data_IF_622261412174
#
_entry.id   IF_622261412174
#
_cell.length_a   1.000
_cell.length_b   1.000
_cell.length_c   1.000
_cell.angle_alpha   90.00
_cell.angle_beta   90.00
_cell.angle_gamma   90.00
#
_symmetry.space_group_name_H-M   'P 1'
#
loop_
_entity.id
_entity.type
_entity.pdbx_description
1 polymer ?
#
# COMPACT_ATOMS: atom_id res chain seq x y z
N UNK A 1 -10.87 23.75 -25.30
CA UNK A 1 -10.46 22.38 -25.17
C UNK A 1 -10.21 21.47 -26.88
N UNK A 2 -9.14 21.09 -26.71
CA UNK A 2 -8.90 20.39 -28.10
C UNK A 2 -9.77 19.56 -27.83
N UNK A 3 -11.40 18.81 -28.82
CA UNK A 3 -12.10 18.08 -29.02
C UNK A 3 -11.53 16.97 -29.75
N UNK A 4 -11.81 15.55 -29.25
CA UNK A 4 -11.39 14.28 -29.89
C UNK A 4 -9.87 14.11 -29.55
N UNK A 5 -9.15 14.27 -28.28
CA UNK A 5 -8.37 13.53 -27.57
C UNK A 5 -8.54 11.99 -26.75
N UNK A 6 -8.05 10.77 -26.78
CA UNK A 6 -8.89 9.73 -26.38
C UNK A 6 -8.10 9.48 -25.35
N UNK A 7 -6.81 9.96 -25.34
CA UNK A 7 -5.81 9.56 -24.38
C UNK A 7 -4.58 10.51 -23.92
N UNK A 8 -4.20 10.83 -22.54
CA UNK A 8 -3.59 11.99 -22.15
C UNK A 8 -2.10 11.58 -22.87
N UNK A 9 -1.51 12.45 -23.34
CA UNK A 9 -0.23 12.91 -23.86
C UNK A 9 0.91 12.21 -23.43
N UNK A 10 0.89 12.77 -21.90
CA UNK A 10 2.43 12.32 -20.75
C UNK A 10 3.69 13.19 -21.15
N UNK A 11 3.67 14.33 -22.14
CA UNK A 11 4.80 15.01 -22.79
C UNK A 11 5.86 13.90 -23.26
N UNK A 12 4.97 13.23 -23.97
CA UNK A 12 5.89 12.27 -24.66
C UNK A 12 5.52 11.08 -26.33
N UNK A 13 6.23 11.43 -26.59
CA UNK A 13 5.93 10.88 -28.38
C UNK A 13 5.89 9.54 -28.45
N UNK A 14 4.75 9.03 -29.41
CA UNK A 14 3.86 8.15 -29.57
C UNK A 14 4.62 6.42 -29.49
N UNK A 15 5.86 6.59 -29.49
CA UNK A 15 6.83 5.71 -29.27
C UNK A 15 7.17 5.42 -27.92
N UNK A 16 7.68 6.08 -27.15
CA UNK A 16 8.14 6.27 -25.78
C UNK A 16 6.78 6.34 -24.97
N UNK A 17 5.41 6.82 -25.61
CA UNK A 17 4.58 6.98 -24.54
C UNK A 17 3.79 5.20 -24.52
N UNK A 18 4.12 4.35 -25.80
CA UNK A 18 3.71 3.51 -26.27
C UNK A 18 4.46 2.16 -25.17
N UNK A 19 5.71 2.50 -25.17
CA UNK A 19 6.53 1.42 -24.62
C UNK A 19 6.68 1.56 -23.02
N UNK A 20 6.50 2.94 -22.41
CA UNK A 20 6.61 3.19 -21.46
C UNK A 20 4.93 3.12 -20.65
N UNK A 21 3.92 2.87 -21.01
CA UNK A 21 3.03 2.05 -20.81
C UNK A 21 2.90 0.59 -20.83
N UNK A 22 2.96 -0.22 -21.90
CA UNK A 22 3.67 -1.47 -21.92
C UNK A 22 4.24 -2.02 -20.79
N UNK A 23 5.62 -1.41 -20.24
CA UNK A 23 6.41 -1.14 -19.08
C UNK A 23 5.35 -1.33 -18.06
N UNK A 24 4.86 -0.44 -17.50
CA UNK A 24 3.70 -0.06 -16.48
C UNK A 24 2.89 -1.49 -16.46
N UNK A 25 1.96 -1.66 -17.57
CA UNK A 25 1.19 -2.84 -17.39
C UNK A 25 1.93 -3.81 -17.25
N UNK A 26 2.98 -4.60 -17.61
CA UNK A 26 3.67 -5.79 -17.58
C UNK A 26 4.19 -5.67 -16.26
N UNK A 27 4.80 -4.20 -15.36
CA UNK A 27 5.48 -4.46 -14.08
C UNK A 27 4.17 -4.29 -12.87
N UNK A 28 2.79 -3.46 -13.22
CA UNK A 28 1.42 -4.24 -12.48
C UNK A 28 1.19 -5.69 -12.58
N UNK A 29 0.83 -6.01 -13.56
CA UNK A 29 0.47 -7.84 -13.83
C UNK A 29 2.01 -8.78 -13.12
N UNK A 30 3.51 -8.17 -12.78
CA UNK A 30 4.56 -9.17 -12.24
C UNK A 30 3.94 -8.92 -11.18
N UNK A 31 3.88 -7.55 -10.42
CA UNK A 31 4.05 -7.42 -8.49
C UNK A 31 2.53 -7.41 -7.99
N UNK A 32 1.44 -7.29 -9.05
CA UNK A 32 0.02 -6.91 -8.59
C UNK A 32 0.00 -5.27 -7.50
N UNK A 33 0.48 -4.40 -7.63
CA UNK A 33 0.57 -3.21 -7.23
C UNK A 33 2.00 -2.52 -7.79
N UNK A 34 1.48 -1.16 -8.04
CA UNK A 34 3.01 -0.59 -8.33
C UNK A 34 2.59 1.08 -8.03
N UNK A 35 3.61 2.16 -7.41
CA UNK A 35 3.12 3.25 -7.57
C UNK A 35 3.75 3.97 -8.42
N UNK A 36 3.19 5.18 -8.93
CA UNK A 36 3.28 6.67 -9.98
C UNK A 36 2.69 6.91 -10.11
N UNK A 37 2.91 7.71 -10.56
CA UNK A 37 1.93 9.07 -10.61
C UNK A 37 0.31 9.25 -11.71
N UNK A 38 -0.22 9.96 -10.94
CA UNK A 38 -1.91 9.30 -10.88
C UNK A 38 -2.32 9.93 -12.86
N UNK A 39 -1.85 10.50 -13.29
CA UNK A 39 -1.85 11.00 -15.04
C UNK A 39 -1.41 9.62 -15.58
N UNK A 40 -0.13 8.66 -15.10
CA UNK A 40 0.33 7.61 -15.72
C UNK A 40 -0.73 6.47 -15.04
N UNK A 41 -0.76 6.57 -13.62
CA UNK A 41 -2.20 6.13 -13.14
C UNK A 41 -3.12 5.20 -13.29
N UNK A 42 -3.58 6.27 -14.34
CA UNK A 42 -5.15 6.35 -15.01
C UNK A 42 -4.81 6.00 -16.49
N UNK A 43 -3.76 5.78 -17.32
CA UNK A 43 -3.66 5.17 -18.90
C UNK A 43 -2.99 4.34 -18.42
N UNK A 44 -2.43 3.33 -17.62
CA UNK A 44 -2.22 2.20 -17.37
C UNK A 44 -3.03 1.23 -16.94
N UNK A 45 -4.28 1.60 -15.86
CA UNK A 45 -5.36 1.04 -15.59
C UNK A 45 -6.16 0.98 -16.46
N UNK A 46 -6.22 1.46 -18.00
CA UNK A 46 -7.35 1.67 -18.97
C UNK A 46 -6.50 0.18 -20.20
N UNK A 47 -5.24 0.51 -19.83
CA UNK A 47 -4.41 -0.78 -20.56
C UNK A 47 -4.26 -2.38 -19.88
N UNK A 48 -4.79 -2.01 -18.63
CA UNK A 48 -4.25 -3.23 -17.90
C UNK A 48 -5.54 -3.99 -17.36
N UNK A 49 -7.02 -3.06 -17.80
CA UNK A 49 -7.99 -3.67 -17.58
C UNK A 49 -8.10 -4.68 -18.96
N UNK A 50 -7.61 -3.99 -20.03
CA UNK A 50 -7.88 -4.72 -21.54
C UNK A 50 -7.41 -5.83 -21.31
N UNK A 51 -6.28 -6.05 -20.90
CA UNK A 51 -5.15 -7.06 -20.59
C UNK A 51 -5.90 -8.38 -20.51
N UNK A 52 -6.44 -7.74 -18.85
CA UNK A 52 -7.29 -9.07 -18.15
C UNK A 52 -8.52 -9.22 -18.75
N UNK A 53 -9.36 -8.24 -19.74
CA UNK A 53 -10.35 -8.88 -20.36
C UNK A 53 -9.98 -9.97 -21.90
N UNK A 54 -8.40 -9.70 -22.07
CA UNK A 54 -7.89 -10.71 -23.13
C UNK A 54 -7.72 -11.84 -22.22
N UNK A 55 -6.95 -11.75 -21.24
CA UNK A 55 -6.72 -13.10 -20.28
C UNK A 55 -7.99 -13.83 -19.94
N UNK A 56 -8.80 -12.94 -19.69
CA UNK A 56 -10.64 -13.47 -19.55
C UNK A 56 -10.95 -14.75 -20.76
N UNK A 57 -10.47 -13.95 -22.24
CA UNK A 57 -11.35 -14.61 -23.63
C UNK A 57 -10.80 -15.92 -23.74
N UNK A 58 -9.51 -16.05 -23.43
CA UNK A 58 -8.57 -17.75 -23.66
C UNK A 58 -8.47 -17.79 -24.99
N UNK A 59 -9.02 -16.86 -25.82
CA UNK A 59 -8.45 -17.83 -27.16
C UNK A 59 -6.81 -17.48 -27.82
N UNK A 60 -6.89 -17.98 -28.94
CA UNK A 60 -5.13 -17.96 -29.34
C UNK A 60 -5.13 -16.85 -30.11
N UNK A 61 -5.75 -15.96 -30.39
CA UNK A 61 -5.59 -14.27 -31.11
C UNK A 61 -5.82 -13.71 -30.10
N UNK A 62 -6.16 -13.42 -28.71
CA UNK A 62 -6.38 -12.69 -27.46
C UNK A 62 -4.97 -13.14 -27.27
N UNK A 63 -4.12 -14.51 -26.91
CA UNK A 63 -3.13 -14.69 -26.64
C UNK A 63 -2.02 -14.08 -27.21
N UNK A 64 -2.18 -14.18 -28.46
CA UNK A 64 -1.35 -13.48 -29.23
C UNK A 64 -1.18 -12.11 -29.41
N UNK A 65 -2.73 -11.13 -29.14
CA UNK A 65 -2.35 -9.89 -28.94
C UNK A 65 -1.33 -9.82 -27.38
N UNK A 66 -1.90 -10.33 -26.53
CA UNK A 66 -1.20 -10.31 -25.17
C UNK A 66 0.23 -10.39 -25.44
N UNK A 67 0.38 -11.05 -25.79
CA UNK A 67 2.22 -11.53 -26.30
C UNK A 67 2.68 -10.51 -27.29
N UNK A 68 1.76 -9.63 -27.99
CA UNK A 68 2.45 -8.47 -28.39
C UNK A 68 2.62 -7.55 -27.62
N UNK A 69 1.99 -7.62 -26.73
CA UNK A 69 1.41 -5.99 -26.01
C UNK A 69 2.75 -5.90 -25.12
N UNK A 70 2.99 -6.91 -23.96
CA UNK A 70 3.77 -7.44 -22.78
C UNK A 70 4.85 -7.15 -23.30
N UNK A 71 5.60 -7.29 -22.27
CA UNK A 71 7.09 -7.06 -22.62
C UNK A 71 8.13 -7.96 -21.91
N UNK A 72 7.38 -8.76 -20.84
CA UNK A 72 8.01 -10.40 -20.34
C UNK A 72 6.34 -11.03 -20.78
N UNK A 73 7.22 -12.40 -21.71
CA UNK A 73 6.60 -13.33 -21.76
C UNK A 73 5.92 -14.83 -20.78
N UNK A 74 6.40 -14.25 -19.70
CA UNK A 74 6.86 -15.74 -18.34
C UNK A 74 5.26 -15.22 -17.68
N UNK A 75 4.71 -13.87 -17.92
CA UNK A 75 3.63 -13.50 -17.73
C UNK A 75 2.34 -13.73 -18.22
N UNK A 76 2.55 -14.50 -19.37
CA UNK A 76 1.33 -14.82 -20.21
C UNK A 76 0.50 -16.56 -19.55
N UNK A 77 1.13 -16.54 -19.07
CA UNK A 77 0.69 -18.04 -18.15
C UNK A 77 -0.11 -17.22 -17.07
N UNK A 78 0.96 -16.79 -16.40
CA UNK A 78 -0.20 -15.58 -14.93
C UNK A 78 -1.71 -15.32 -15.93
N UNK A 79 -1.55 -14.58 -16.60
CA UNK A 79 -2.38 -13.49 -16.91
C UNK A 79 -3.81 -14.36 -17.86
N UNK A 80 -3.44 -15.48 -18.59
CA UNK A 80 -4.70 -16.55 -18.73
C UNK A 80 -5.04 -17.97 -18.07
N UNK A 81 -3.86 -18.03 -16.79
CA UNK A 81 -4.29 -18.97 -15.13
C UNK A 81 -4.76 -18.08 -14.34
N UNK A 82 -3.81 -17.40 -13.39
CA UNK A 82 -4.16 -17.00 -12.09
C UNK A 82 -5.33 -15.62 -12.73
N UNK A 83 -5.22 -15.02 -13.60
CA UNK A 83 -5.93 -13.71 -13.58
C UNK A 83 -7.57 -13.78 -13.53
N UNK A 84 -7.03 -14.65 -15.04
CA UNK A 84 -8.66 -14.74 -15.50
C UNK A 84 -9.56 -16.08 -14.63
N UNK A 85 -8.72 -16.81 -13.81
CA UNK A 85 -9.75 -17.52 -13.08
C UNK A 85 -10.07 -16.49 -11.86
N UNK A 86 -9.07 -15.71 -11.08
CA UNK A 86 -9.69 -14.75 -10.04
C UNK A 86 -10.75 -13.55 -10.71
N UNK A 87 -10.98 -13.13 -12.17
CA UNK A 87 -11.86 -12.20 -12.43
C UNK A 87 -12.87 -12.69 -13.26
N UNK A 88 -12.95 -14.40 -12.66
CA UNK A 88 -13.77 -15.18 -13.92
C UNK A 88 -15.54 -14.54 -13.91
N UNK A 89 -15.86 -13.82 -12.66
CA UNK A 89 -17.10 -13.34 -12.53
C UNK A 89 -17.26 -11.77 -12.13
N UNK A 90 -16.09 -11.18 -12.41
CA UNK A 90 -16.11 -9.70 -12.30
C UNK A 90 -16.31 -8.91 -13.63
N UNK A 91 -17.45 -8.30 -14.24
CA UNK A 91 -17.69 -7.67 -15.28
C UNK A 91 -16.86 -6.49 -14.97
N UNK A 92 -15.23 -6.07 -14.96
CA UNK A 92 -14.52 -5.22 -15.23
C UNK A 92 -14.24 -4.42 -14.19
N UNK A 93 -13.26 -3.59 -14.08
CA UNK A 93 -12.98 -2.90 -13.06
C UNK A 93 -11.86 -3.62 -12.36
N UNK A 94 -10.97 -4.26 -13.23
CA UNK A 94 -9.88 -5.11 -12.29
C UNK A 94 -8.75 -4.44 -11.50
N UNK A 95 -8.87 -3.12 -11.64
CA UNK A 95 -7.66 -2.07 -10.86
C UNK A 95 -8.59 -1.24 -10.65
N UNK A 96 -7.45 -0.69 -9.52
CA UNK A 96 -7.82 0.75 -8.47
C UNK A 96 -6.87 1.32 -8.55
N UNK A 97 -7.33 2.84 -8.11
CA UNK A 97 -6.24 3.78 -8.02
C UNK A 97 -7.18 4.19 -6.92
N UNK A 98 -5.53 4.62 -5.90
CA UNK A 98 -6.00 5.14 -5.05
C UNK A 98 -4.75 6.43 -4.90
N UNK A 99 -5.44 7.67 -4.42
CA UNK A 99 -4.29 8.89 -4.37
C UNK A 99 -3.32 8.45 -3.26
N UNK A 100 -1.94 8.66 -3.31
CA UNK A 100 -0.83 8.73 -2.51
C UNK A 100 -0.12 9.69 -2.28
N UNK A 101 -0.94 10.55 -1.91
CA UNK A 101 -0.33 12.24 -1.83
C UNK A 101 0.59 12.95 -2.93
N UNK A 102 1.73 13.52 -2.46
CA UNK A 102 2.40 14.32 -3.60
C UNK A 102 3.86 13.28 -3.53
N UNK A 103 4.71 13.32 -4.18
CA UNK A 103 6.20 12.99 -4.18
C UNK A 103 7.08 14.38 -3.78
N UNK A 104 7.49 13.68 -3.01
CA UNK A 104 8.92 15.09 -2.48
C UNK A 104 9.81 15.56 -3.51
N UNK A 105 10.06 16.58 -3.46
CA UNK A 105 10.82 17.31 -4.63
C UNK A 105 10.18 18.16 -5.66
N UNK A 106 9.42 17.41 -6.34
CA UNK A 106 8.61 18.35 -7.60
C UNK A 106 7.19 18.03 -7.44
N UNK A 107 6.69 17.90 -6.34
CA UNK A 107 5.56 17.85 -5.88
C UNK A 107 4.25 17.06 -6.72
N UNK A 108 4.75 16.43 -7.64
CA UNK A 108 3.85 15.40 -8.13
C UNK A 108 2.90 14.47 -7.45
N UNK A 109 1.79 14.69 -8.11
CA UNK A 109 0.66 13.81 -7.51
C UNK A 109 0.61 12.37 -7.66
N UNK A 110 0.60 11.44 -6.72
CA UNK A 110 1.16 10.36 -6.85
C UNK A 110 -0.06 9.15 -6.75
N UNK A 111 0.07 8.13 -6.81
CA UNK A 111 -1.17 7.03 -7.00
C UNK A 111 -0.20 5.67 -6.64
N UNK A 112 -1.31 5.06 -6.15
CA UNK A 112 -1.00 3.45 -5.80
C UNK A 112 -2.54 2.74 -7.43
N UNK A 113 -1.82 2.08 -8.20
CA UNK A 113 -2.03 1.32 -9.15
C UNK A 113 -2.41 -0.23 -8.49
N UNK A 114 -3.27 -1.12 -8.26
CA UNK A 114 -3.26 -2.59 -7.37
C UNK A 114 -4.21 -3.42 -8.58
N UNK A 115 -4.53 -4.19 -9.01
CA UNK A 115 -4.99 -5.32 -8.92
C UNK A 115 -5.97 -5.88 -7.79
N UNK A 116 -7.37 -5.93 -7.90
CA UNK A 116 -8.52 -5.86 -6.94
C UNK A 116 -8.21 -7.24 -6.88
N UNK A 117 -8.84 -8.01 -5.23
CA UNK A 117 -8.86 -9.30 -5.01
C UNK A 117 -7.75 -9.95 -5.34
N UNK A 118 -6.24 -9.28 -4.97
CA UNK A 118 -5.30 -10.10 -4.61
C UNK A 118 -4.86 -10.10 -3.43
N UNK A 119 -3.69 -10.50 -3.09
CA UNK A 119 -3.10 -10.41 -1.52
C UNK A 119 -2.77 -9.26 -1.00
N UNK A 120 -2.38 -8.17 -1.80
CA UNK A 120 -1.77 -7.16 -1.33
C UNK A 120 -2.94 -5.62 -1.75
N UNK A 121 -4.52 -6.18 -1.78
CA UNK A 121 -5.44 -5.15 -2.04
C UNK A 121 -5.28 -4.40 -0.89
N UNK A 122 -4.99 -2.67 -1.17
CA UNK A 122 -5.17 -2.00 -0.04
C UNK A 122 -6.37 -1.45 0.82
N UNK A 123 -7.35 -2.08 -0.72
CA UNK A 123 -8.74 -1.62 0.04
C UNK A 123 -9.02 -2.88 1.23
N UNK A 124 -8.88 -3.80 0.73
CA UNK A 124 -9.51 -4.94 2.12
C UNK A 124 -8.86 -4.83 3.37
N UNK A 125 -7.17 -4.64 2.94
CA UNK A 125 -6.50 -4.50 4.51
C UNK A 125 -7.08 -3.10 5.02
N UNK A 126 -7.43 -2.00 4.21
CA UNK A 126 -7.46 -0.68 4.92
C UNK A 126 -9.18 -1.11 5.42
N UNK A 127 -10.07 -1.96 4.75
CA UNK A 127 -11.49 -2.20 5.24
C UNK A 127 -11.29 -3.41 6.63
N UNK A 128 -10.49 -4.17 7.00
CA UNK A 128 -10.31 -5.28 7.50
C UNK A 128 -9.90 -4.02 9.08
N UNK A 129 -8.88 -3.25 8.97
CA UNK A 129 -8.10 -2.00 9.87
C UNK A 129 -9.30 -1.31 10.40
N UNK A 130 -10.61 -0.70 9.50
CA UNK A 130 -11.54 0.03 10.10
C UNK A 130 -12.72 -1.03 10.91
N UNK A 131 -13.19 -2.34 10.37
CA UNK A 131 -13.52 -3.15 11.42
C UNK A 131 -13.24 -3.39 12.56
N UNK A 132 -11.99 -4.15 12.46
CA UNK A 132 -10.97 -4.40 13.67
C UNK A 132 -11.25 -2.82 14.83
N UNK A 133 -11.07 -1.94 14.32
CA UNK A 133 -11.16 -0.43 15.09
C UNK A 133 -12.63 -0.34 15.44
N UNK A 134 -13.68 -0.45 15.08
CA UNK A 134 -14.90 -0.84 15.25
C UNK A 134 -15.72 -1.51 16.27
N UNK A 135 -14.75 -3.01 15.92
CA UNK A 135 -15.15 -4.03 16.90
C UNK A 135 -14.60 -3.65 18.13
N UNK A 136 -12.87 -3.42 18.06
CA UNK A 136 -12.45 -2.74 19.42
C UNK A 136 -13.43 -1.58 20.06
N UNK A 137 -13.58 -1.06 19.85
CA UNK A 137 -14.54 0.00 20.20
C UNK A 137 -15.91 -0.09 21.00
N UNK A 138 -16.26 -1.22 20.33
CA UNK A 138 -17.78 -1.86 20.47
C UNK A 138 -17.33 -2.75 21.80
N UNK A 139 -15.94 -3.58 22.19
CA UNK A 139 -15.62 -4.05 22.98
C UNK A 139 -15.88 -3.22 24.68
N UNK A 140 -14.91 -2.29 24.36
CA UNK A 140 -14.39 -1.06 25.51
C UNK A 140 -15.33 -0.48 25.89
N UNK A 141 -16.60 -0.21 25.17
CA UNK A 141 -17.79 0.10 25.18
C UNK A 141 -18.53 -1.19 26.30
N UNK A 142 -19.20 -2.17 26.39
CA UNK A 142 -20.05 -3.12 26.48
C UNK A 142 -19.36 -4.37 27.52
N UNK A 143 -17.77 -4.18 27.55
CA UNK A 143 -17.21 -4.92 28.78
C UNK A 143 -16.98 -7.00 28.19
N UNK A 144 -17.65 -7.06 27.06
CA UNK A 144 -17.45 -8.51 26.82
C UNK A 144 -16.46 -8.83 25.00
N UNK A 145 -15.53 -9.23 25.26
CA UNK A 145 -14.59 -9.57 24.43
C UNK A 145 -14.20 -10.98 24.72
N UNK A 146 -15.02 -11.72 24.03
CA UNK A 146 -14.46 -13.11 24.24
C UNK A 146 -14.02 -13.12 22.28
N UNK A 147 -12.88 -13.71 22.07
CA UNK A 147 -12.12 -13.90 21.08
C UNK A 147 -12.93 -13.88 19.70
N UNK A 148 -13.29 -12.46 18.95
CA UNK A 148 -13.79 -12.47 17.72
C UNK A 148 -15.44 -12.79 17.78
N UNK A 149 -16.28 -12.74 19.34
CA UNK A 149 -17.67 -12.81 19.03
C UNK A 149 -18.36 -11.53 18.80
N UNK A 150 -19.07 -11.53 17.82
CA UNK A 150 -20.03 -10.23 17.15
C UNK A 150 -19.18 -10.21 15.81
N UNK A 151 -17.52 -10.13 15.80
CA UNK A 151 -17.38 -9.78 14.38
C UNK A 151 -17.41 -11.16 13.61
N UNK A 152 -17.85 -12.28 13.29
CA UNK A 152 -18.09 -13.31 12.45
C UNK A 152 -19.59 -12.73 12.72
N UNK A 153 -20.33 -12.82 13.86
CA UNK A 153 -21.59 -12.43 12.99
C UNK A 153 -21.88 -11.24 12.08
N UNK A 154 -20.89 -10.10 12.18
CA UNK A 154 -21.21 -8.56 11.46
C UNK A 154 -20.74 -9.36 9.97
N UNK A 155 -19.79 -10.03 10.07
CA UNK A 155 -19.34 -10.71 8.30
C UNK A 155 -20.37 -11.47 7.78
N UNK A 156 -20.70 -12.38 8.48
CA UNK A 156 -21.84 -13.33 7.88
C UNK A 156 -23.52 -13.34 7.67
N UNK A 157 -23.61 -12.26 8.73
CA UNK A 157 -25.01 -11.69 8.73
C UNK A 157 -25.09 -9.91 8.28
N UNK A 158 -26.36 -9.74 7.27
CA UNK A 158 -26.28 -8.39 7.18
C UNK A 158 -27.04 -7.58 7.80
N UNK A 159 -27.77 -7.96 8.91
CA UNK A 159 -28.26 -7.72 10.13
C UNK A 159 -27.48 -6.92 11.27
N UNK A 160 -26.13 -8.20 10.77
CA UNK A 160 -25.30 -8.20 11.98
C UNK A 160 -23.99 -6.76 11.73
N UNK A 161 -24.14 -6.02 10.44
CA UNK A 161 -23.10 -4.85 10.40
C UNK A 161 -23.81 -3.39 10.58
N UNK A 162 -25.19 -3.78 11.34
CA UNK A 162 -26.04 -2.44 11.54
C UNK A 162 -25.37 -1.21 12.57
N UNK A 163 -24.22 -1.73 13.18
CA UNK A 163 -23.50 -0.93 14.71
C UNK A 163 -22.24 -0.50 13.75
N UNK A 164 -22.05 -1.23 12.66
CA UNK A 164 -20.26 -0.60 11.68
C UNK A 164 -21.21 0.79 11.59
N UNK A 165 -19.91 1.91 11.05
CA UNK A 165 -19.88 2.99 10.09
C UNK A 165 -21.10 2.53 8.57
N UNK A 166 -21.62 3.17 8.23
CA UNK A 166 -22.15 2.99 6.67
C UNK A 166 -21.08 2.76 5.57
N UNK A 167 -20.08 3.73 5.92
CA UNK A 167 -18.80 3.67 5.07
C UNK A 167 -18.14 2.43 5.47
N UNK A 168 -17.82 1.90 6.21
CA UNK A 168 -17.23 0.98 6.62
C UNK A 168 -17.87 -0.48 6.15
N UNK A 169 -19.50 -0.71 6.27
CA UNK A 169 -20.52 -1.68 5.99
C UNK A 169 -20.71 -1.85 4.24
N UNK A 170 -20.17 -0.30 3.48
CA UNK A 170 -20.60 -0.70 2.00
C UNK A 170 -18.94 -0.82 1.78
N UNK A 171 -17.78 -0.55 2.67
CA UNK A 171 -16.40 -1.10 1.61
C UNK A 171 -16.66 -2.35 1.84
N UNK A 172 -17.33 -3.28 2.97
CA UNK A 172 -16.72 -4.56 3.18
C UNK A 172 -17.69 -5.13 2.69
N UNK A 173 -18.72 -4.80 2.02
CA UNK A 173 -19.40 -5.37 0.94
C UNK A 173 -18.75 -5.54 -0.60
N UNK A 174 -18.21 -4.10 -0.59
CA UNK A 174 -17.71 -4.48 -2.24
C UNK A 174 -15.87 -4.72 -2.45
N UNK A 175 -15.50 -5.21 -1.02
CA UNK A 175 -14.65 -6.01 -1.12
C UNK A 175 -14.40 -7.31 -0.90
N UNK A 176 -15.21 -8.21 -0.11
CA UNK A 176 -16.27 -9.39 -0.47
C UNK A 176 -16.64 -9.52 -1.03
N UNK A 177 -17.34 -9.38 -2.41
CA UNK A 177 -18.34 -9.58 -3.28
C UNK A 177 -18.31 -10.59 -4.17
N UNK A 178 -16.65 -10.67 -4.27
CA UNK A 178 -16.56 -11.20 -5.40
C UNK A 178 -15.18 -12.05 -5.08
N UNK A 179 -15.12 -12.48 -3.60
CA UNK A 179 -14.05 -13.25 -2.98
C UNK A 179 -14.47 -14.55 -2.90
N UNK A 180 -13.62 -15.52 -2.57
CA UNK A 180 -13.84 -16.89 -2.07
C UNK A 180 -14.56 -16.78 -0.61
N UNK A 181 -15.04 -17.22 0.09
CA UNK A 181 -15.29 -17.87 1.66
C UNK A 181 -13.75 -18.04 2.51
N UNK A 182 -12.57 -18.57 1.97
CA UNK A 182 -11.80 -18.73 2.28
C UNK A 182 -11.08 -16.75 2.67
N UNK A 183 -11.19 -16.11 1.81
CA UNK A 183 -10.78 -14.57 1.73
C UNK A 183 -11.92 -13.87 2.79
N UNK A 184 -13.05 -14.91 3.39
CA UNK A 184 -13.64 -14.05 4.53
C UNK A 184 -12.61 -14.53 5.96
N UNK A 185 -12.32 -16.03 6.07
CA UNK A 185 -11.54 -16.18 6.84
C UNK A 185 -10.04 -15.09 7.27
N UNK A 186 -9.61 -15.03 6.08
CA UNK A 186 -8.39 -14.20 5.97
C UNK A 186 -8.68 -12.69 6.32
N UNK A 187 -10.25 -11.83 6.44
CA UNK A 187 -10.37 -10.96 6.40
C UNK A 187 -10.57 -10.94 7.82
N UNK A 188 -11.62 -11.74 8.94
CA UNK A 188 -11.40 -11.94 9.86
C UNK A 188 -10.21 -12.10 10.50
N UNK A 189 -8.99 -12.36 10.05
CA UNK A 189 -8.20 -12.98 11.11
C UNK A 189 -7.14 -11.63 11.14
N UNK A 190 -7.48 -10.51 9.73
CA UNK A 190 -6.37 -9.69 9.84
C UNK A 190 -7.16 -8.65 10.56
N UNK A 191 -8.76 -8.38 10.56
CA UNK A 191 -9.48 -7.65 11.64
C UNK A 191 -9.20 -7.72 13.10
N UNK A 192 -8.83 -8.89 13.57
CA UNK A 192 -8.69 -9.60 14.70
C UNK A 192 -7.15 -9.16 15.38
N UNK A 193 -6.20 -9.38 14.07
CA UNK A 193 -4.89 -9.11 14.18
C UNK A 193 -4.50 -7.51 14.80
N UNK A 194 -5.62 -6.80 13.53
CA UNK A 194 -5.81 -5.51 14.15
C UNK A 194 -6.03 -4.97 15.27
N UNK A 195 -7.32 -5.44 15.75
CA UNK A 195 -8.07 -5.08 16.73
C UNK A 195 -6.75 -5.46 18.09
N UNK A 196 -6.11 -7.15 18.20
CA UNK A 196 -4.98 -7.11 19.30
C UNK A 196 -4.27 -6.58 19.37
N UNK A 197 -3.52 -5.63 18.10
CA UNK A 197 -2.50 -4.80 17.77
C UNK A 197 -2.91 -3.49 18.39
N UNK A 198 -3.75 -3.09 18.21
CA UNK A 198 -4.32 -1.76 18.91
C UNK A 198 -4.61 -1.77 20.53
N UNK A 199 -5.12 -2.73 21.42
CA UNK A 199 -4.68 -3.10 22.85
C UNK A 199 -3.62 -3.25 23.07
N UNK A 200 -2.59 -4.50 22.88
CA UNK A 200 -1.30 -4.87 22.50
C UNK A 200 -0.57 -3.48 22.86
N UNK A 201 -0.36 -2.37 21.67
CA UNK A 201 0.64 -1.03 21.46
C UNK A 201 0.36 -0.14 22.58
N UNK A 202 -0.23 0.56 23.52
CA UNK A 202 -0.45 0.98 24.86
C UNK A 202 0.28 -0.23 26.03
N UNK A 203 0.06 -1.35 26.02
CA UNK A 203 0.65 -1.74 26.91
C UNK A 203 2.41 -2.16 26.87
N UNK A 204 2.56 -2.16 25.63
CA UNK A 204 4.03 -2.43 24.87
C UNK A 204 4.83 -1.42 25.22
N UNK A 205 4.06 0.14 25.17
CA UNK A 205 5.01 1.54 25.60
C UNK A 205 4.79 1.81 26.84
N UNK A 206 4.45 0.97 28.02
CA UNK A 206 4.03 1.74 29.15
C UNK A 206 3.05 3.32 29.34
N UNK A 207 2.46 3.31 28.45
CA UNK A 207 1.81 4.37 28.38
C UNK A 207 2.50 6.05 27.69
N UNK A 208 3.37 5.89 27.04
CA UNK A 208 4.53 6.62 26.76
C UNK A 208 3.86 7.35 25.30
N UNK A 209 2.74 6.28 24.77
CA UNK A 209 1.82 6.46 23.22
C UNK A 209 0.65 6.56 23.96
N UNK A 210 -0.14 7.27 22.89
CA UNK A 210 -1.41 7.68 23.18
C UNK A 210 -2.29 5.83 23.70
N UNK A 211 -2.58 6.18 23.90
CA UNK A 211 -3.78 4.95 24.75
C UNK A 211 -5.32 5.12 24.82
N UNK A 212 -5.82 4.33 23.56
CA UNK A 212 -7.13 3.75 23.38
C UNK A 212 -7.61 4.04 24.60
N UNK A 213 -9.09 5.60 24.52
CA UNK A 213 -9.89 5.11 25.57
C UNK A 213 -11.14 5.50 25.03
N UNK A 214 -12.17 4.84 25.28
CA UNK A 214 -13.66 4.93 25.33
C UNK A 214 -14.30 6.40 25.56
N UNK A 215 -14.65 7.31 24.78
CA UNK A 215 -15.48 8.36 25.08
C UNK A 215 -16.47 7.95 26.10
N UNK A 216 -17.22 9.01 26.79
CA UNK A 216 -18.29 8.91 27.08
C UNK A 216 -19.42 8.45 26.27
N UNK A 217 -20.88 8.08 26.53
CA UNK A 217 -21.83 7.67 25.87
C UNK A 217 -22.22 9.26 24.93
N UNK A 218 -22.36 9.85 25.74
CA UNK A 218 -23.13 11.66 25.19
C UNK A 218 -22.28 11.62 24.22
N UNK A 219 -20.67 12.04 23.24
CA UNK A 219 -20.16 12.27 22.89
C UNK A 219 -20.36 11.75 20.93
N UNK A 220 -20.88 10.79 20.91
CA UNK A 220 -20.88 10.14 19.94
C UNK A 220 -22.48 10.48 19.16
N UNK A 221 -22.32 11.66 18.57
CA UNK A 221 -23.77 12.59 17.64
C UNK A 221 -23.99 11.61 16.90
N UNK A 222 -23.10 11.07 16.38
CA UNK A 222 -23.77 9.92 15.01
C UNK A 222 -23.77 8.51 15.11
N UNK A 223 -23.67 8.30 16.81
CA UNK A 223 -24.46 6.47 17.40
C UNK A 223 -23.67 5.50 17.21
N UNK A 224 -22.17 6.27 16.27
CA UNK A 224 -21.12 5.13 16.08
C UNK A 224 -20.00 5.51 17.23
N UNK A 225 -19.77 4.61 17.84
CA UNK A 225 -18.88 4.15 18.90
C UNK A 225 -16.94 4.73 18.70
N UNK A 226 -16.45 5.62 18.87
CA UNK A 226 -15.34 5.97 18.05
C UNK A 226 -14.26 5.90 19.34
N UNK A 227 -12.63 5.17 18.85
CA UNK A 227 -11.83 4.96 19.52
C UNK A 227 -11.22 6.40 19.01
N UNK A 228 -10.82 7.32 20.12
CA UNK A 228 -9.92 8.42 20.34
C UNK A 228 -8.19 8.01 20.96
N UNK A 229 -7.55 8.36 20.24
CA UNK A 229 -6.33 7.87 20.81
C UNK A 229 -5.97 9.14 21.73
N UNK A 230 -5.37 9.09 23.01
CA UNK A 230 -5.67 9.91 24.08
C UNK A 230 -3.67 9.78 24.53
N UNK A 231 -3.33 10.83 24.37
CA UNK A 231 -1.98 10.88 24.87
C UNK A 231 -0.90 11.77 23.89
N UNK A 232 0.27 12.01 24.31
CA UNK A 232 1.32 12.51 23.91
C UNK A 232 1.56 11.86 22.34
N UNK A 233 1.35 12.55 21.16
CA UNK A 233 2.02 12.25 19.65
C UNK A 233 3.28 12.19 19.48
N UNK A 234 4.03 10.80 19.42
CA UNK A 234 5.02 11.07 18.97
C UNK A 234 5.13 11.81 17.79
N UNK A 235 6.89 12.68 17.51
CA UNK A 235 7.56 13.22 16.92
C UNK A 235 8.08 12.76 15.31
N UNK A 236 8.46 12.58 14.59
CA UNK A 236 9.13 12.11 13.52
C UNK A 236 10.56 12.32 13.66
N UNK A 237 11.10 11.05 13.78
CA UNK A 237 12.17 11.36 14.40
C UNK A 237 12.35 11.00 16.01
N UNK A 238 11.42 11.20 16.07
CA UNK A 238 11.16 10.91 18.00
C UNK A 238 11.46 9.32 18.27
N UNK A 239 12.41 8.51 18.53
CA UNK A 239 12.73 7.46 19.42
C UNK A 239 12.67 6.81 20.62
N UNK A 240 11.73 6.00 21.04
CA UNK A 240 11.55 5.55 22.40
C UNK A 240 12.64 4.38 22.78
N UNK A 241 12.85 3.85 23.90
CA UNK A 241 14.15 2.72 24.42
C UNK A 241 13.32 2.04 23.91
N UNK A 242 14.20 0.69 23.10
CA UNK A 242 13.61 -0.64 23.33
C UNK A 242 12.59 -0.70 21.79
N UNK A 243 11.93 0.17 21.04
CA UNK A 243 11.52 0.15 20.06
C UNK A 243 12.17 -0.58 18.93
N UNK A 244 11.90 -1.85 18.04
CA UNK A 244 12.01 -2.11 17.07
C UNK A 244 11.78 -1.72 15.91
N UNK A 245 13.19 -1.36 14.78
CA UNK A 245 13.43 -0.67 13.78
C UNK A 245 12.22 -1.20 12.63
N UNK A 246 12.54 -2.30 12.23
CA UNK A 246 12.19 -3.41 11.54
C UNK A 246 10.88 -2.98 10.69
N UNK A 247 9.43 -2.86 11.70
CA UNK A 247 8.18 -2.35 11.29
C UNK A 247 7.76 -1.00 11.35
N UNK A 248 8.27 -0.14 11.67
CA UNK A 248 8.35 1.60 11.65
C UNK A 248 8.35 1.59 10.00
N UNK A 249 7.81 2.87 9.26
CA UNK A 249 7.86 3.49 8.50
C UNK A 249 9.35 3.71 7.75
N UNK A 250 10.24 4.11 8.59
CA UNK A 250 11.43 4.26 8.23
C UNK A 250 12.33 3.03 7.96
N UNK A 251 11.73 1.85 8.76
CA UNK A 251 12.64 0.40 8.68
C UNK A 251 12.04 -0.01 7.27
N UNK A 252 10.73 -0.03 6.88
CA UNK A 252 10.16 -0.62 5.60
C UNK A 252 10.43 0.32 4.42
N UNK A 253 10.49 1.57 5.24
CA UNK A 253 11.33 2.34 3.65
C UNK A 253 12.87 2.37 3.36
N UNK A 254 13.50 1.61 4.65
CA UNK A 254 15.42 1.25 4.71
C UNK A 254 15.06 0.06 3.61
N UNK A 255 14.23 -1.12 3.20
CA UNK A 255 14.49 -2.01 2.48
C UNK A 255 15.60 -2.77 2.60
N UNK A 256 16.31 -3.48 1.33
CA UNK A 256 17.73 -4.11 0.98
C UNK A 256 18.41 -3.08 0.88
N UNK A 257 18.13 -1.83 0.93
CA UNK A 257 18.90 -0.45 0.26
C UNK A 257 19.40 0.27 1.32
N UNK A 258 19.02 -0.15 2.63
CA UNK A 258 19.16 0.11 4.31
C UNK A 258 20.53 -0.08 4.49
N UNK A 259 21.78 -0.59 3.51
CA UNK A 259 22.94 -1.27 4.12
C UNK A 259 23.99 -0.12 3.90
N UNK A 260 24.74 0.12 5.15
CA UNK A 260 25.23 1.50 5.15
C UNK A 260 26.38 1.26 3.78
N UNK A 261 26.83 2.60 2.98
CA UNK A 261 27.71 2.74 2.11
C UNK A 261 28.63 2.22 3.03
N UNK A 262 29.85 1.57 2.68
CA UNK A 262 31.32 1.08 2.67
C UNK A 262 31.78 2.67 3.19
N UNK A 263 32.44 2.97 3.99
CA UNK A 263 33.28 4.30 4.29
C UNK A 263 33.79 4.69 3.46
N UNK A 264 33.66 5.55 2.70
CA UNK A 264 34.84 6.24 1.67
C UNK A 264 35.93 6.09 1.45
N UNK A 265 36.99 5.63 1.00
CA UNK A 265 38.24 5.99 1.65
C UNK A 265 38.87 7.50 1.41
N UNK A 266 39.80 7.54 2.45
CA UNK A 266 40.40 9.09 2.88
C UNK A 266 41.20 9.56 1.75
N UNK A 267 41.08 8.77 0.57
CA UNK A 267 42.29 9.01 -0.71
C UNK A 267 41.45 10.75 -1.07
N UNK A 268 40.68 11.16 -0.87
CA UNK A 268 39.87 12.67 -1.66
C UNK A 268 39.69 13.37 -0.68
N UNK A 269 40.55 13.24 1.12
CA UNK A 269 40.05 14.23 1.97
C UNK A 269 41.61 14.88 2.33
N UNK A 270 42.12 15.19 1.55
CA UNK A 270 43.94 15.14 1.68
C UNK A 270 43.87 15.79 0.60
N UNK A 271 43.38 17.60 1.05
CA UNK A 271 43.65 18.57 -0.28
C UNK A 271 44.74 19.00 -0.36
N UNK A 272 44.71 19.63 -1.88
CA UNK A 272 45.87 20.12 -2.43
C UNK A 272 46.36 21.14 -1.34
N UNK A 273 47.13 21.16 -0.20
CA UNK A 273 47.58 21.87 0.59
C UNK A 273 48.54 21.30 1.31
N UNK A 274 49.79 20.97 0.36
CA UNK A 274 51.45 20.04 1.41
C UNK A 274 52.50 20.06 -0.07
N UNK A 275 51.99 20.79 -1.21
CA UNK A 275 53.37 21.10 -1.77
C UNK A 275 54.11 21.95 -1.76
N UNK A 276 53.46 22.99 -1.34
CA UNK A 276 54.42 24.53 -0.60
C UNK A 276 55.39 24.72 0.74
N UNK A 277 55.39 23.86 1.26
CA UNK A 277 56.54 23.27 2.35
C UNK A 277 57.37 22.71 1.98
N UNK A 278 58.09 22.42 1.43
CA UNK A 278 59.25 21.75 1.04
C UNK A 278 60.72 22.01 0.51
N UNK A 279 61.18 23.83 1.08
CA UNK A 279 61.90 24.36 0.47
C UNK A 279 62.23 24.92 1.56
N UNK A 280 63.15 24.45 2.32
CA UNK A 280 64.02 24.79 3.76
C UNK A 280 64.53 23.80 4.35
N UNK A 281 65.83 23.60 4.33
CA UNK A 281 67.01 24.06 4.51
C UNK A 281 68.26 22.10 4.31
N UNK A 282 69.06 23.18 3.22
CA UNK A 282 70.23 21.98 3.43
C UNK A 282 71.24 22.77 4.58
N UNK A 283 71.72 21.54 5.06
CA UNK A 283 73.29 21.78 5.48
C UNK A 283 73.88 21.44 4.73
N UNK A 284 75.10 22.35 4.87
CA UNK A 284 76.53 22.32 4.48
C UNK A 284 77.28 20.91 4.67
N UNK A 285 78.27 20.64 4.24
CA UNK A 285 79.32 19.64 4.43
C UNK A 285 80.13 19.22 6.18
N UNK A 286 80.26 18.43 6.40
CA UNK A 286 81.63 18.02 7.13
C UNK A 286 81.63 16.51 7.09
#
# INVERSE_FOLDING_TARGET
>A
MKHGIAFRKLSRTSSHRGLMLRNLVTSLLQHEQIKTTIPKAKEAARLAEKMITLGKKGDLNARREAEAFLLDRSLLDTLFGRYAERYTQRPGGYTRIHKYGHREGDHAPHAILELVDGPRDLKFEMTARAVGKETLARYLHHGEFRNGDGLKDALEKEEGRNWLRERTRWNLEKVLKFRSPQAMEEFQSKAVDWANRLIAEPQAHDGLRRTIVVPPPDDDKDGVERLKPVGRRQMAGERLSGMSVSASGLGIAKGALGKQKPRKSRFWEGGWKDISKGKQERPAAS
#
